data_IF_694835342828
#
_entry.id   IF_694835342828
#
_cell.length_a   1.000
_cell.length_b   1.000
_cell.length_c   1.000
_cell.angle_alpha   90.00
_cell.angle_beta   90.00
_cell.angle_gamma   90.00
#
_symmetry.space_group_name_H-M   'P 1'
#
loop_
_entity.id
_entity.type
_entity.pdbx_description
1 polymer ?
#
# COMPACT_ATOMS: atom_id res chain seq x y z
N UNK A 1 -52.17 8.10 17.24
CA UNK A 1 -51.64 7.26 17.97
C UNK A 1 -50.08 7.10 16.51
N UNK A 2 -49.51 7.63 16.54
CA UNK A 2 -48.15 7.02 15.28
C UNK A 2 -47.76 5.65 15.17
N UNK A 3 -47.67 5.20 14.71
CA UNK A 3 -47.54 3.48 14.24
C UNK A 3 -45.83 3.97 13.66
N UNK A 4 -44.87 3.61 13.80
CA UNK A 4 -43.72 4.22 12.52
C UNK A 4 -43.47 3.17 11.24
N UNK A 5 -42.58 4.05 10.72
CA UNK A 5 -42.73 3.24 9.28
C UNK A 5 -42.29 2.03 8.78
N UNK A 6 -42.87 1.81 7.68
CA UNK A 6 -42.29 0.09 6.93
C UNK A 6 -40.90 0.85 6.88
N UNK A 7 -39.82 0.29 7.40
CA UNK A 7 -38.40 -0.53 7.51
C UNK A 7 -38.66 -1.02 5.69
N UNK A 8 -38.35 -0.14 4.56
CA UNK A 8 -38.23 -0.82 3.12
C UNK A 8 -37.15 -1.58 3.83
N UNK A 9 -37.14 -3.09 3.26
CA UNK A 9 -36.51 -4.59 2.97
C UNK A 9 -35.31 -3.92 1.87
N UNK A 10 -33.82 -3.68 2.43
CA UNK A 10 -32.84 -3.74 1.50
C UNK A 10 -32.72 -4.79 0.66
N UNK A 11 -32.29 -4.99 -0.33
CA UNK A 11 -32.43 -6.15 -1.94
C UNK A 11 -31.95 -7.83 -0.89
N UNK A 12 -33.07 -8.35 -0.41
CA UNK A 12 -32.38 -9.37 -0.46
C UNK A 12 -31.57 -10.29 -0.70
N UNK A 13 -31.35 -9.73 -2.41
CA UNK A 13 -29.73 -10.76 -3.13
C UNK A 13 -28.86 -10.74 -2.49
N UNK A 14 -28.16 -9.40 -2.40
CA UNK A 14 -27.10 -8.94 -1.50
C UNK A 14 -26.31 -10.01 -0.25
N UNK A 15 -27.67 -9.89 0.98
CA UNK A 15 -27.42 -10.84 1.68
C UNK A 15 -26.95 -12.34 1.33
N UNK A 16 -28.02 -12.94 0.13
CA UNK A 16 -27.93 -13.97 -0.12
C UNK A 16 -26.37 -14.19 -1.38
N UNK A 17 -26.07 -14.00 -1.56
CA UNK A 17 -25.09 -13.68 -3.01
C UNK A 17 -23.95 -12.77 -3.19
N UNK A 18 -23.84 -11.41 -2.13
CA UNK A 18 -23.27 -10.32 -3.06
C UNK A 18 -21.97 -9.56 -2.02
N UNK A 19 -21.79 -10.31 -0.63
CA UNK A 19 -20.79 -9.30 0.05
C UNK A 19 -20.10 -10.27 0.23
N UNK A 20 -18.60 -9.48 -0.46
CA UNK A 20 -17.48 -10.14 -0.10
C UNK A 20 -16.87 -8.72 0.76
N UNK A 21 -16.14 -9.49 1.58
CA UNK A 21 -15.76 -8.64 3.07
C UNK A 21 -13.75 -8.76 2.74
N UNK A 22 -13.01 -7.63 3.10
CA UNK A 22 -12.02 -7.43 2.67
C UNK A 22 -11.58 -6.53 4.47
N UNK A 23 -10.43 -7.44 4.96
CA UNK A 23 -9.86 -7.00 5.65
C UNK A 23 -8.39 -6.97 5.22
N UNK A 24 -7.62 -5.48 5.96
CA UNK A 24 -6.44 -5.89 5.07
C UNK A 24 -5.28 -4.37 5.73
N UNK A 25 -4.38 -4.25 5.61
CA UNK A 25 -3.61 -3.16 5.85
C UNK A 25 -2.56 -2.85 4.55
N UNK A 26 -2.88 -1.27 4.74
CA UNK A 26 -2.07 -1.24 3.62
C UNK A 26 -1.06 0.45 4.32
N UNK A 27 0.48 -0.12 3.72
CA UNK A 27 1.63 1.20 4.42
C UNK A 27 1.70 1.82 2.92
N UNK A 28 1.82 2.66 3.14
CA UNK A 28 2.62 4.04 2.27
C UNK A 28 3.79 4.59 2.59
N UNK A 29 4.80 4.26 1.74
CA UNK A 29 6.38 5.40 2.64
C UNK A 29 6.93 6.17 1.21
N UNK A 30 6.98 7.16 1.56
CA UNK A 30 7.64 7.96 0.79
C UNK A 30 9.58 7.94 0.87
N UNK A 31 10.27 7.88 -0.02
CA UNK A 31 11.60 7.84 -0.54
C UNK A 31 11.60 8.91 -0.90
N UNK A 32 12.62 10.07 -0.27
CA UNK A 32 13.24 11.20 -0.88
C UNK A 32 14.64 10.95 -0.26
N UNK A 33 15.42 10.71 -1.68
CA UNK A 33 16.85 10.66 -1.95
C UNK A 33 17.48 12.38 -1.33
N UNK A 34 18.77 12.27 -0.50
CA UNK A 34 19.20 13.32 -0.35
C UNK A 34 20.20 13.98 -1.53
N UNK A 35 20.51 15.10 -1.47
CA UNK A 35 21.04 15.83 -2.55
C UNK A 35 22.81 14.85 -3.11
N UNK A 36 22.56 14.52 -4.45
CA UNK A 36 23.24 13.18 -4.95
C UNK A 36 23.10 12.11 -5.15
N UNK A 37 22.12 12.06 -4.42
CA UNK A 37 21.78 10.44 -3.77
C UNK A 37 20.81 9.74 -5.15
N UNK A 38 20.71 8.61 -5.26
CA UNK A 38 19.34 8.39 -6.11
C UNK A 38 18.18 7.24 -5.23
N UNK A 39 16.65 7.15 -5.50
CA UNK A 39 15.92 6.19 -4.92
C UNK A 39 16.87 4.81 -5.06
N UNK A 40 17.84 4.48 -5.64
CA UNK A 40 18.32 3.29 -6.32
C UNK A 40 19.09 2.82 -4.86
N UNK A 41 19.73 3.98 -4.14
CA UNK A 41 20.70 3.73 -2.94
C UNK A 41 20.18 3.08 -1.84
N UNK A 42 18.17 3.61 -2.25
CA UNK A 42 17.37 3.32 -1.13
C UNK A 42 16.28 1.55 -0.85
N UNK A 43 16.39 1.37 -2.40
CA UNK A 43 15.97 0.27 -2.69
C UNK A 43 16.62 -0.87 -3.38
N UNK A 44 15.83 -2.01 -3.16
CA UNK A 44 17.04 -3.25 -3.57
C UNK A 44 16.49 -3.48 -4.81
N UNK A 45 17.70 -4.06 -5.94
CA UNK A 45 17.77 -4.12 -6.97
C UNK A 45 16.88 -4.44 -7.68
N UNK A 46 15.97 -5.61 -7.38
CA UNK A 46 14.79 -6.09 -7.81
C UNK A 46 13.70 -4.21 -8.44
N UNK A 47 13.59 -3.74 -7.62
CA UNK A 47 12.71 -2.19 -8.00
C UNK A 47 13.81 -1.10 -8.70
N UNK A 48 15.15 -1.77 -9.19
CA UNK A 48 15.91 -0.17 -10.13
C UNK A 48 14.92 -0.54 -11.31
N UNK A 49 14.55 -1.44 -11.91
CA UNK A 49 14.10 -1.44 -13.37
C UNK A 49 15.11 -0.98 -14.57
N UNK A 50 15.02 -0.33 -15.90
CA UNK A 50 16.09 -0.01 -16.14
C UNK A 50 17.09 1.21 -16.56
N UNK A 51 18.01 1.22 -16.57
CA UNK A 51 18.82 1.87 -16.53
C UNK A 51 18.66 3.29 -17.13
N UNK A 52 18.92 4.67 -16.76
CA UNK A 52 18.41 5.56 -17.45
C UNK A 52 19.38 6.01 -18.30
N UNK A 53 20.22 5.49 -19.11
CA UNK A 53 21.07 6.11 -19.94
C UNK A 53 20.15 6.06 -21.42
N UNK A 54 19.12 4.91 -21.33
CA UNK A 54 18.25 5.27 -23.00
C UNK A 54 17.46 6.75 -23.17
N UNK A 55 17.17 7.00 -21.62
CA UNK A 55 16.14 8.52 -21.84
C UNK A 55 16.80 10.02 -21.65
N UNK A 56 15.89 10.75 -21.66
CA UNK A 56 16.31 12.27 -21.61
C UNK A 56 16.78 12.65 -20.55
N UNK A 57 17.34 13.67 -19.92
CA UNK A 57 17.86 13.45 -18.41
C UNK A 57 16.70 14.18 -17.29
N UNK A 58 16.40 13.98 -16.71
CA UNK A 58 15.52 14.19 -15.50
C UNK A 58 14.00 13.36 -16.28
N UNK A 59 13.93 12.57 -17.65
CA UNK A 59 12.26 11.97 -17.68
C UNK A 59 12.09 10.96 -17.57
N UNK A 60 13.03 10.08 -17.21
CA UNK A 60 12.79 8.65 -16.26
C UNK A 60 12.19 8.16 -15.21
N UNK A 61 10.94 7.69 -14.83
CA UNK A 61 10.12 7.42 -14.12
C UNK A 61 9.71 6.06 -14.05
N UNK A 62 10.33 5.35 -12.86
CA UNK A 62 9.76 3.88 -12.89
C UNK A 62 8.35 3.32 -12.02
N UNK A 63 7.82 2.67 -12.93
CA UNK A 63 6.70 1.80 -12.32
C UNK A 63 7.03 0.67 -12.15
N UNK A 64 6.63 -0.28 -11.03
CA UNK A 64 6.80 -1.56 -10.81
C UNK A 64 5.98 -1.88 -9.82
N UNK A 65 5.25 -3.22 -10.13
CA UNK A 65 3.91 -3.84 -9.52
C UNK A 65 4.63 -5.51 -9.65
N UNK A 66 3.99 -5.62 -8.13
CA UNK A 66 4.75 -7.17 -7.92
C UNK A 66 2.90 -8.06 -6.97
N UNK A 67 2.62 -8.54 -7.24
CA UNK A 67 1.27 -8.99 -6.82
C UNK A 67 1.65 -10.89 -6.44
N UNK A 68 1.34 -11.15 -5.10
CA UNK A 68 1.54 -12.73 -4.85
C UNK A 68 0.64 -12.85 -3.82
N UNK A 69 0.13 -14.32 -3.90
CA UNK A 69 -0.92 -14.91 -2.51
C UNK A 69 0.66 -14.77 -2.02
N UNK A 70 -0.26 -14.84 -0.13
CA UNK A 70 0.36 -15.31 1.31
C UNK A 70 -0.11 -15.67 1.85
N UNK A 71 -0.13 -16.30 3.25
CA UNK A 71 -1.00 -17.25 4.04
C UNK A 71 -0.82 -16.31 4.83
N UNK A 72 -2.34 -15.84 5.64
CA UNK A 72 -2.48 -14.78 6.95
C UNK A 72 -2.86 -15.93 7.79
N UNK A 73 -1.86 -16.16 8.88
CA UNK A 73 -2.55 -17.08 10.15
C UNK A 73 -3.06 -18.88 8.78
N UNK A 74 -4.13 -18.93 9.15
CA UNK A 74 -5.05 -20.26 8.18
C UNK A 74 -5.71 -19.58 7.28
N UNK A 75 -5.69 -18.34 6.96
CA UNK A 75 -6.73 -17.95 5.60
C UNK A 75 -5.54 -16.87 4.96
N UNK A 76 -6.06 -17.52 3.57
CA UNK A 76 -5.14 -17.09 2.24
C UNK A 76 -5.24 -15.93 1.81
N UNK A 77 -4.37 -15.32 1.93
CA UNK A 77 -4.23 -13.58 1.60
C UNK A 77 -3.31 -13.22 0.57
N UNK A 78 -3.58 -11.97 -0.06
CA UNK A 78 -2.69 -11.25 -0.79
C UNK A 78 -1.91 -10.04 -0.79
N UNK A 79 -0.96 -9.91 -1.33
CA UNK A 79 -0.07 -8.82 -1.01
C UNK A 79 0.30 -8.30 -2.40
N UNK A 80 -0.02 -7.12 -2.15
CA UNK A 80 0.52 -6.05 -3.48
C UNK A 80 1.28 -5.13 -2.84
N UNK A 81 2.60 -5.02 -4.09
CA UNK A 81 3.76 -4.43 -3.52
C UNK A 81 4.14 -3.27 -4.76
N UNK A 82 4.00 -2.12 -4.64
CA UNK A 82 4.06 -0.91 -6.09
C UNK A 82 5.21 -0.22 -5.28
N UNK A 83 6.30 0.20 -6.43
CA UNK A 83 6.92 1.28 -6.28
C UNK A 83 6.24 2.59 -7.53
N UNK A 84 5.92 3.04 -7.17
CA UNK A 84 5.87 4.68 -8.13
C UNK A 84 6.70 6.19 -8.18
N UNK A 85 6.87 6.77 -8.98
CA UNK A 85 7.82 7.86 -9.07
C UNK A 85 6.96 8.66 -9.88
N UNK A 86 6.61 9.71 -9.20
CA UNK A 86 6.08 10.99 -9.75
C UNK A 86 7.19 12.26 -9.30
N UNK A 87 7.07 13.28 -10.54
CA UNK A 87 7.55 14.81 -9.77
C UNK A 87 6.16 15.81 -9.76
N UNK A 88 5.35 15.38 -9.33
CA UNK A 88 3.91 16.48 -9.55
C UNK A 88 3.27 17.02 -8.23
N UNK A 89 4.28 16.69 -7.24
CA UNK A 89 4.20 16.68 -5.46
C UNK A 89 3.07 15.93 -5.09
N UNK A 90 2.81 14.82 -5.54
CA UNK A 90 2.09 13.47 -4.52
C UNK A 90 2.76 12.44 -4.17
N UNK A 91 2.53 12.69 -2.80
CA UNK A 91 3.15 11.60 -1.46
C UNK A 91 2.10 10.73 -1.24
N UNK A 92 0.92 10.81 -1.85
CA UNK A 92 -0.23 10.00 -1.86
C UNK A 92 -0.82 8.83 -3.20
N UNK A 93 -1.41 7.72 -2.85
CA UNK A 93 -1.79 7.34 -3.97
C UNK A 93 -2.85 7.96 -3.51
N UNK A 94 -4.03 8.23 -5.10
CA UNK A 94 -5.05 9.46 -5.35
C UNK A 94 -6.66 8.50 -4.33
N UNK A 95 -6.51 7.57 -4.38
CA UNK A 95 -7.54 6.69 -3.82
C UNK A 95 -7.51 7.39 -2.01
N UNK A 96 -6.24 7.22 -1.28
CA UNK A 96 -6.69 7.91 -0.15
C UNK A 96 -6.44 9.37 0.07
N UNK A 97 -6.37 10.21 -0.83
CA UNK A 97 -6.40 11.72 -0.49
C UNK A 97 -7.45 12.05 0.19
N UNK A 98 -8.69 11.41 -0.27
CA UNK A 98 -9.85 11.63 0.27
C UNK A 98 -9.98 11.14 1.64
N UNK A 99 -9.62 10.11 2.11
CA UNK A 99 -9.47 9.73 3.60
C UNK A 99 -8.56 9.52 4.41
N UNK A 100 -7.33 10.35 4.05
CA UNK A 100 -6.12 10.94 4.70
C UNK A 100 -6.58 11.54 6.21
N UNK A 101 -5.87 11.19 7.31
CA UNK A 101 -5.93 12.31 8.19
C UNK A 101 -5.42 13.72 7.40
N UNK A 102 -5.55 14.97 8.45
CA UNK A 102 -4.48 15.89 7.68
C UNK A 102 -3.40 15.93 7.92
N UNK A 103 -2.61 15.89 6.69
CA UNK A 103 -1.35 15.26 6.53
C UNK A 103 -0.71 16.91 6.12
N UNK A 104 1.09 17.25 6.43
CA UNK A 104 1.42 17.89 5.21
C UNK A 104 2.30 17.41 4.79
N UNK A 105 1.66 17.81 3.07
CA UNK A 105 2.27 17.37 2.03
C UNK A 105 4.13 17.50 1.85
N UNK A 106 4.51 16.01 2.08
CA UNK A 106 6.29 16.16 1.91
C UNK A 106 6.88 16.31 0.98
N UNK A 107 5.75 16.08 -0.47
CA UNK A 107 6.87 16.02 -2.02
C UNK A 107 6.07 17.67 -2.43
N UNK A 108 7.34 18.08 -3.15
CA UNK A 108 7.39 19.46 -3.93
C UNK A 108 6.75 18.88 -5.47
N UNK A 109 5.99 20.16 -6.10
CA UNK A 109 6.88 19.73 -7.91
C UNK A 109 7.81 19.92 -8.02
N UNK A 110 8.11 19.14 -9.13
CA UNK A 110 9.46 19.49 -9.79
C UNK A 110 10.69 18.67 -9.25
N UNK A 111 10.30 17.83 -7.89
CA UNK A 111 11.03 16.91 -7.15
C UNK A 111 10.69 15.81 -7.03
N UNK A 112 11.54 14.80 -7.75
CA UNK A 112 10.85 13.74 -7.73
C UNK A 112 11.31 12.66 -6.75
N UNK A 113 9.92 12.26 -6.41
CA UNK A 113 10.07 11.08 -5.01
C UNK A 113 9.44 10.19 -5.81
N UNK A 114 9.79 9.03 -4.61
CA UNK A 114 9.30 7.48 -4.85
C UNK A 114 8.53 7.00 -3.81
N UNK A 115 7.44 6.81 -4.23
CA UNK A 115 6.50 6.14 -3.48
C UNK A 115 6.25 4.47 -3.38
N UNK A 116 6.10 4.18 -2.44
CA UNK A 116 6.56 2.31 -1.80
C UNK A 116 5.19 2.24 -1.53
N UNK A 117 3.78 1.53 -1.78
CA UNK A 117 2.75 0.99 -1.54
C UNK A 117 2.79 -0.54 -1.36
N UNK A 118 2.58 -0.55 -0.36
CA UNK A 118 2.30 -2.14 -0.02
C UNK A 118 1.01 -1.93 0.37
N UNK A 119 -0.04 -3.16 -0.10
CA UNK A 119 -1.06 -3.30 0.17
C UNK A 119 -1.35 -4.69 0.71
N UNK A 120 -1.83 -5.20 1.82
CA UNK A 120 -2.01 -7.00 2.43
C UNK A 120 -3.13 -7.28 2.58
N UNK A 121 -3.95 -7.80 2.76
CA UNK A 121 -5.14 -8.58 2.55
C UNK A 121 -5.84 -9.50 2.31
N UNK A 122 -7.16 -10.05 2.82
CA UNK A 122 -7.80 -11.05 3.02
C UNK A 122 -8.74 -10.87 2.13
N UNK A 123 -9.58 -11.39 1.38
CA UNK A 123 -10.60 -11.01 0.35
C UNK A 123 -11.38 -12.55 0.48
N UNK A 124 -12.98 -12.22 1.03
CA UNK A 124 -13.49 -13.63 1.17
C UNK A 124 -14.90 -13.28 1.73
N UNK A 125 -15.80 -14.94 1.84
CA UNK A 125 -16.88 -14.71 2.82
C UNK A 125 -16.36 -15.36 4.17
N UNK A 126 -16.18 -14.55 5.19
CA UNK A 126 -15.92 -14.80 6.61
C UNK A 126 -17.11 -13.95 7.11
N UNK A 127 -17.11 -14.73 8.38
CA UNK A 127 -17.75 -13.75 9.70
C UNK A 127 -17.23 -13.48 10.46
N UNK A 128 -16.43 -12.67 10.53
CA UNK A 128 -14.85 -11.92 11.65
C UNK A 128 -15.49 -11.41 13.02
N UNK A 129 -15.03 -11.83 14.29
CA UNK A 129 -15.16 -11.83 15.73
C UNK A 129 -14.14 -10.79 15.43
N UNK A 130 -13.79 -9.98 16.47
CA UNK A 130 -12.94 -9.13 17.16
C UNK A 130 -11.93 -9.58 17.20
N UNK A 131 -11.28 -10.78 17.48
CA UNK A 131 -10.27 -11.68 18.00
C UNK A 131 -10.26 -12.03 16.49
N UNK A 132 -10.70 -12.56 15.96
CA UNK A 132 -10.21 -12.73 14.91
C UNK A 132 -9.35 -11.63 13.67
N UNK A 133 -10.55 -10.42 13.67
CA UNK A 133 -10.01 -9.57 12.86
C UNK A 133 -7.72 -8.85 13.42
N UNK A 134 -8.48 -8.61 15.29
CA UNK A 134 -7.12 -8.60 15.13
C UNK A 134 -5.98 -9.35 15.78
N UNK A 135 -6.30 -10.93 15.49
CA UNK A 135 -5.12 -11.98 14.84
C UNK A 135 -4.25 -11.64 13.87
N UNK A 136 -5.50 -11.38 12.56
CA UNK A 136 -4.90 -11.45 11.52
C UNK A 136 -4.35 -9.96 10.78
N UNK A 137 -4.79 -8.79 11.80
CA UNK A 137 -4.22 -7.81 11.70
C UNK A 137 -2.58 -7.64 11.94
N UNK A 138 -2.12 -8.12 12.99
CA UNK A 138 -1.04 -8.68 13.67
C UNK A 138 0.00 -9.19 12.43
N UNK A 139 -0.69 -10.43 12.01
CA UNK A 139 0.22 -11.05 10.90
C UNK A 139 0.19 -10.34 9.52
N UNK A 140 -0.71 -9.74 9.23
CA UNK A 140 -0.80 -8.99 7.95
C UNK A 140 0.36 -7.52 8.17
N UNK A 141 0.12 -6.93 9.59
CA UNK A 141 1.45 -5.87 9.86
C UNK A 141 2.97 -7.02 9.71
N UNK A 142 3.17 -8.04 10.43
CA UNK A 142 4.32 -8.45 10.79
C UNK A 142 4.65 -8.75 9.15
N UNK A 143 4.12 -9.65 8.49
CA UNK A 143 4.20 -9.65 6.77
C UNK A 143 4.92 -8.13 6.29
N UNK A 144 4.63 -7.17 6.39
CA UNK A 144 4.23 -6.16 5.86
C UNK A 144 5.62 -5.19 6.43
N UNK A 145 6.16 -5.08 7.54
CA UNK A 145 7.13 -4.97 7.88
C UNK A 145 8.58 -5.28 7.81
N UNK A 146 8.21 -7.04 7.78
CA UNK A 146 9.18 -8.21 6.91
C UNK A 146 9.55 -7.59 5.78
N UNK A 147 7.99 -7.57 4.66
CA UNK A 147 8.81 -7.39 3.61
C UNK A 147 9.09 -6.22 3.19
N UNK A 148 8.89 -5.04 3.86
CA UNK A 148 9.67 -3.49 3.52
C UNK A 148 11.15 -3.63 4.06
N UNK A 149 11.57 -4.56 4.83
CA UNK A 149 13.03 -3.79 5.62
C UNK A 149 13.70 -5.06 5.10
N UNK A 150 13.13 -6.47 4.53
CA UNK A 150 14.00 -7.54 4.37
C UNK A 150 13.82 -8.12 2.69
N UNK A 151 12.56 -7.23 2.24
CA UNK A 151 13.02 -7.30 0.71
C UNK A 151 12.91 -6.07 -0.12
N UNK A 152 12.21 -4.78 0.20
CA UNK A 152 12.22 -3.78 -0.15
C UNK A 152 12.90 -2.59 -0.28
N UNK A 153 13.49 -2.26 1.11
CA UNK A 153 14.74 -1.45 1.33
C UNK A 153 16.05 -2.00 1.15
N UNK A 154 16.95 -1.45 0.94
CA UNK A 154 18.39 -0.93 1.04
C UNK A 154 18.63 -1.49 2.40
N UNK A 155 19.86 -1.62 2.91
CA UNK A 155 20.33 -1.90 4.11
C UNK A 155 20.95 -0.26 4.49
N UNK A 156 21.54 0.22 3.48
CA UNK A 156 21.45 1.88 3.66
C UNK A 156 20.20 2.86 3.78
N UNK A 157 19.13 2.41 3.42
CA UNK A 157 18.37 3.18 3.87
C UNK A 157 17.24 3.15 5.34
N UNK A 158 17.88 1.38 5.53
CA UNK A 158 17.62 0.99 7.25
C UNK A 158 18.57 2.18 8.02
N UNK A 159 20.42 2.12 7.47
CA UNK A 159 21.17 3.19 8.45
C UNK A 159 21.13 4.49 8.05
N UNK A 160 19.95 5.28 7.17
CA UNK A 160 19.73 6.63 7.08
C UNK A 160 18.63 6.69 7.76
N UNK A 161 18.16 6.12 8.06
CA UNK A 161 16.48 6.37 8.95
C UNK A 161 16.62 6.23 10.65
N UNK A 162 17.76 5.51 10.81
CA UNK A 162 18.25 5.35 12.56
C UNK A 162 18.46 6.87 13.27
#
# INVERSE_FOLDING_TARGET
KNAPANARPGPKEQGKFGRRQRVGLRYIDLIQPRDGESYRDYLRPGFHGASDAPFAKGSHRLFVESVGRTDVGDTPGTMVLRVAQNDQGFDLPPDLIGGAPKFQPRAKAGELVTLVDMDHFIEGKFDPNAEWVTARAYALHDHLIEAFHEYVVSQKAIEVWK
#
